data_IF_426530883259
#
_entry.id   IF_426530883259
#
_cell.length_a   1.000
_cell.length_b   1.000
_cell.length_c   1.000
_cell.angle_alpha   90.00
_cell.angle_beta   90.00
_cell.angle_gamma   90.00
#
_symmetry.space_group_name_H-M   'P 1'
#
loop_
_entity.id
_entity.type
_entity.pdbx_description
1 polymer ?
#
# COMPACT_ATOMS: atom_id res chain seq x y z
N UNK A 1 -20.17 -20.28 -2.78
CA UNK A 1 -20.96 -19.80 -1.91
C UNK A 1 -20.38 -18.52 -0.54
N UNK A 2 -19.34 -18.66 -0.22
CA UNK A 2 -18.49 -17.19 0.22
C UNK A 2 -18.46 -16.27 0.38
N UNK A 3 -18.38 -15.90 -1.29
CA UNK A 3 -18.00 -14.55 -1.95
C UNK A 3 -19.41 -13.98 -1.53
N UNK A 4 -20.80 -14.68 -1.68
CA UNK A 4 -21.85 -13.63 -2.21
C UNK A 4 -21.84 -13.26 -0.27
N UNK A 5 -21.57 -14.06 0.66
CA UNK A 5 -21.88 -13.50 1.73
C UNK A 5 -20.89 -12.41 2.26
N UNK A 6 -19.61 -12.42 2.15
CA UNK A 6 -18.67 -11.41 2.54
C UNK A 6 -19.15 -9.60 1.71
N UNK A 7 -20.00 -9.90 0.56
CA UNK A 7 -20.22 -9.11 -0.35
C UNK A 7 -21.37 -7.85 -0.09
N UNK A 8 -22.31 -8.85 0.98
CA UNK A 8 -23.82 -8.01 1.86
C UNK A 8 -23.39 -7.49 3.42
N UNK A 9 -22.63 -8.38 3.99
CA UNK A 9 -23.06 -8.39 5.23
C UNK A 9 -21.73 -7.48 5.56
N UNK A 10 -20.80 -7.78 5.47
CA UNK A 10 -19.49 -6.72 5.87
C UNK A 10 -19.75 -5.74 7.03
N UNK A 11 -20.68 -4.70 6.65
CA UNK A 11 -20.55 -3.69 7.40
C UNK A 11 -21.66 -4.13 8.63
N UNK A 12 -22.46 -5.20 8.61
CA UNK A 12 -23.50 -5.29 9.86
C UNK A 12 -22.33 -6.37 10.83
N UNK A 13 -21.15 -6.99 10.46
CA UNK A 13 -20.51 -7.63 11.17
C UNK A 13 -20.02 -7.15 12.18
N UNK A 14 -19.91 -7.66 13.44
CA UNK A 14 -19.01 -6.86 14.95
C UNK A 14 -17.48 -7.07 14.78
N UNK A 15 -17.03 -6.38 15.50
CA UNK A 15 -15.59 -6.30 14.98
C UNK A 15 -14.75 -7.87 15.79
N UNK A 16 -15.56 -8.45 16.67
CA UNK A 16 -15.22 -9.76 16.99
C UNK A 16 -15.20 -10.92 15.58
N UNK A 17 -16.64 -10.91 14.87
CA UNK A 17 -16.78 -11.83 13.38
C UNK A 17 -16.33 -10.94 12.95
N UNK A 18 -15.52 -9.87 12.27
CA UNK A 18 -14.09 -9.21 11.47
C UNK A 18 -13.15 -9.63 11.89
N UNK A 19 -12.61 -10.38 13.27
CA UNK A 19 -11.47 -10.62 13.65
C UNK A 19 -11.44 -12.23 13.13
N UNK A 20 -12.83 -12.57 13.65
CA UNK A 20 -12.87 -14.63 13.28
C UNK A 20 -13.12 -15.24 11.75
N UNK A 21 -13.51 -13.92 10.86
CA UNK A 21 -13.19 -13.99 9.88
C UNK A 21 -12.02 -13.99 8.97
N UNK A 22 -11.15 -12.98 9.39
CA UNK A 22 -9.78 -12.94 9.20
C UNK A 22 -9.42 -14.13 9.61
N UNK A 23 -9.40 -14.58 11.03
CA UNK A 23 -8.86 -15.79 11.47
C UNK A 23 -9.07 -16.64 10.62
N UNK A 24 -10.38 -17.37 10.35
CA UNK A 24 -10.61 -18.38 9.16
C UNK A 24 -10.27 -18.37 8.24
N UNK A 25 -9.98 -17.32 7.53
CA UNK A 25 -9.28 -17.23 6.38
C UNK A 25 -7.56 -17.64 5.63
N UNK A 26 -7.36 -16.91 6.97
CA UNK A 26 -5.68 -16.97 7.46
C UNK A 26 -5.06 -19.00 7.61
N UNK A 27 -6.39 -19.53 8.53
CA UNK A 27 -6.65 -21.07 8.57
C UNK A 27 -7.00 -21.53 7.49
N UNK A 28 -7.84 -21.21 6.59
CA UNK A 28 -7.89 -21.84 5.27
C UNK A 28 -6.67 -21.97 4.82
N UNK A 29 -5.72 -20.73 4.31
CA UNK A 29 -4.23 -20.74 3.80
C UNK A 29 -3.91 -21.11 4.68
N UNK A 30 -3.66 -21.86 5.69
CA UNK A 30 -2.90 -22.74 6.41
C UNK A 30 -3.50 -24.39 5.93
N UNK A 31 -4.42 -24.62 5.48
CA UNK A 31 -4.86 -25.72 5.05
C UNK A 31 -4.43 -25.57 3.49
N UNK A 32 -4.39 -25.01 3.01
CA UNK A 32 -4.18 -25.27 1.24
C UNK A 32 -2.71 -24.99 0.79
N UNK A 33 -2.25 -25.07 2.14
CA UNK A 33 -0.51 -24.83 1.94
C UNK A 33 -0.19 -26.67 2.03
N UNK A 34 -1.04 -27.07 2.04
CA UNK A 34 -1.46 -28.56 1.29
C UNK A 34 -0.92 -28.88 -0.27
N UNK A 35 0.59 -29.29 -0.54
CA UNK A 35 1.02 -29.57 -2.16
C UNK A 35 -0.20 -30.12 -2.86
N UNK A 36 -1.53 -31.08 -2.85
CA UNK A 36 -2.54 -31.85 -3.26
C UNK A 36 -3.61 -31.28 -3.91
N UNK A 37 -4.12 -30.26 -3.41
CA UNK A 37 -5.53 -30.24 -3.83
C UNK A 37 -5.94 -28.74 -4.91
N UNK A 38 -6.46 -29.04 -5.73
CA UNK A 38 -6.90 -28.54 -7.25
C UNK A 38 -6.80 -26.70 -7.03
N UNK A 39 -6.48 -26.33 -8.50
CA UNK A 39 -5.97 -25.09 -9.08
C UNK A 39 -7.45 -24.01 -8.48
N UNK A 40 -8.52 -24.51 -8.93
CA UNK A 40 -9.70 -23.86 -8.65
C UNK A 40 -9.94 -23.36 -7.09
N UNK A 41 -9.25 -23.99 -6.02
CA UNK A 41 -9.49 -23.10 -5.06
C UNK A 41 -7.91 -22.44 -4.53
N UNK A 42 -6.83 -22.36 -5.73
CA UNK A 42 -6.12 -21.26 -5.15
C UNK A 42 -6.28 -20.05 -6.24
N UNK A 43 -6.92 -20.14 -7.03
CA UNK A 43 -7.44 -19.02 -8.42
C UNK A 43 -8.49 -18.25 -7.54
N UNK A 44 -9.48 -18.90 -6.69
CA UNK A 44 -10.62 -18.30 -5.71
C UNK A 44 -9.56 -17.41 -4.23
N UNK A 45 -8.90 -17.93 -4.12
CA UNK A 45 -8.33 -17.40 -2.39
C UNK A 45 -7.31 -15.96 -3.62
N UNK A 46 -6.78 -15.75 -4.97
CA UNK A 46 -6.25 -14.84 -4.90
C UNK A 46 -7.25 -14.06 -5.49
N UNK A 47 -8.57 -14.32 -6.17
CA UNK A 47 -9.41 -13.22 -6.37
C UNK A 47 -10.24 -12.69 -5.24
N UNK A 48 -10.30 -13.62 -4.44
CA UNK A 48 -10.60 -13.04 -2.97
C UNK A 48 -9.53 -11.62 -2.59
N UNK A 49 -8.63 -12.60 -2.25
CA UNK A 49 -7.41 -11.21 -1.74
C UNK A 49 -7.28 -10.17 -2.42
N UNK A 50 -7.66 -10.22 -3.95
CA UNK A 50 -7.21 -8.98 -4.22
C UNK A 50 -8.75 -7.68 -4.22
N UNK A 51 -9.64 -8.64 -3.96
CA UNK A 51 -11.42 -8.04 -4.30
C UNK A 51 -10.98 -7.14 -2.70
N UNK A 52 -10.35 -7.97 -1.88
CA UNK A 52 -10.64 -7.06 -0.25
C UNK A 52 -9.56 -6.28 -0.37
N UNK A 53 -8.08 -6.37 -1.23
CA UNK A 53 -7.45 -5.19 -1.07
C UNK A 53 -7.70 -4.12 -2.27
N UNK A 54 -8.59 -3.94 -2.78
CA UNK A 54 -9.54 -3.06 -3.72
C UNK A 54 -10.50 -2.16 -3.00
N UNK A 55 -11.09 -2.97 -2.23
CA UNK A 55 -12.39 -3.10 -0.84
C UNK A 55 -11.85 -2.11 -0.19
N UNK A 56 -11.00 -2.92 0.85
CA UNK A 56 -10.70 -2.25 2.11
C UNK A 56 -9.67 -0.74 2.15
N UNK A 57 -8.94 -0.76 0.64
CA UNK A 57 -8.37 -0.01 0.35
C UNK A 57 -9.09 1.36 0.46
N UNK A 58 -9.81 1.44 -0.73
CA UNK A 58 -10.99 2.59 -0.74
C UNK A 58 -11.75 2.85 0.28
N UNK A 59 -12.45 2.00 1.49
CA UNK A 59 -13.06 2.30 2.14
C UNK A 59 -12.05 3.11 3.52
N UNK A 60 -10.52 2.43 3.44
CA UNK A 60 -9.64 2.94 4.31
C UNK A 60 -9.43 4.46 4.19
N UNK A 61 -9.52 4.70 2.67
CA UNK A 61 -9.12 6.28 2.46
C UNK A 61 -10.57 7.40 2.39
N UNK A 62 -11.37 6.46 2.34
CA UNK A 62 -13.08 7.42 2.50
C UNK A 62 -13.36 7.85 3.77
N UNK A 63 -12.72 6.58 4.74
CA UNK A 63 -13.09 6.83 6.12
C UNK A 63 -12.27 8.15 7.08
N UNK A 64 -11.11 7.90 6.36
CA UNK A 64 -10.20 8.64 6.53
C UNK A 64 -10.20 10.03 6.13
N UNK A 65 -10.99 10.55 5.32
CA UNK A 65 -11.63 11.78 4.67
C UNK A 65 -12.94 12.19 5.23
N UNK A 66 -13.52 11.33 5.94
CA UNK A 66 -14.65 11.73 6.60
C UNK A 66 -14.43 12.12 8.71
N UNK A 67 -12.81 11.79 8.49
CA UNK A 67 -12.63 11.90 10.08
C UNK A 67 -12.54 10.60 11.04
N UNK A 68 -13.40 10.23 10.50
CA UNK A 68 -13.79 8.69 10.94
C UNK A 68 -12.26 7.69 11.25
N UNK A 69 -11.50 7.86 11.87
CA UNK A 69 -10.14 7.49 12.02
C UNK A 69 -10.14 6.21 12.49
N UNK A 70 -10.78 5.77 13.66
CA UNK A 70 -11.22 4.50 14.11
C UNK A 70 -11.64 3.02 13.61
N UNK A 71 -12.34 3.57 12.28
CA UNK A 71 -13.24 2.64 11.09
C UNK A 71 -11.43 2.75 10.12
N UNK A 72 -11.62 3.94 9.74
CA UNK A 72 -10.00 3.75 8.90
C UNK A 72 -8.79 3.07 9.46
N UNK A 73 -8.66 2.59 10.78
CA UNK A 73 -8.00 1.92 10.90
C UNK A 73 -8.12 0.23 10.90
N UNK A 74 -9.57 -0.11 11.14
CA UNK A 74 -9.75 -1.34 10.89
C UNK A 74 -9.48 -1.69 9.81
N UNK A 75 -10.03 -0.75 8.74
CA UNK A 75 -9.89 -0.89 6.86
C UNK A 75 -8.41 -1.15 6.66
N UNK A 76 -7.60 -0.01 7.19
CA UNK A 76 -5.82 -0.51 7.18
C UNK A 76 -5.40 -1.82 7.90
N UNK A 77 -5.95 -2.59 9.29
CA UNK A 77 -5.64 -3.72 9.40
C UNK A 77 -5.72 -5.01 8.42
N UNK A 78 -7.26 -4.55 7.71
CA UNK A 78 -7.56 -5.65 7.35
C UNK A 78 -6.31 -5.62 5.55
N UNK A 79 -6.83 -4.68 4.86
CA UNK A 79 -5.22 -3.96 4.33
C UNK A 79 -3.64 -5.15 4.38
N UNK A 80 -3.19 -4.78 5.83
CA UNK A 80 -2.70 -4.66 6.06
C UNK A 80 -2.50 -6.77 6.08
N UNK A 81 -3.32 -7.58 6.80
CA UNK A 81 -3.23 -8.84 6.74
C UNK A 81 -3.69 -9.17 5.50
N UNK A 82 -4.47 -8.87 4.23
CA UNK A 82 -4.81 -9.06 2.63
C UNK A 82 -3.27 -8.94 2.38
N UNK A 83 -2.26 -7.77 2.26
CA UNK A 83 -1.14 -8.32 1.71
C UNK A 83 0.43 -9.14 2.11
N UNK A 84 0.27 -9.31 3.46
CA UNK A 84 0.74 -10.56 4.28
C UNK A 84 0.29 -12.03 3.65
N UNK A 85 -1.28 -12.08 3.62
CA UNK A 85 -1.62 -13.19 2.85
C UNK A 85 -0.80 -13.03 1.73
N UNK A 86 -1.05 -12.19 0.82
CA UNK A 86 -0.40 -12.10 -0.82
C UNK A 86 0.86 -12.51 -0.64
N UNK A 87 2.11 -11.69 0.21
CA UNK A 87 3.04 -12.04 0.50
C UNK A 87 3.37 -13.61 0.55
N UNK A 88 2.44 -14.24 1.41
CA UNK A 88 2.90 -15.40 1.39
C UNK A 88 2.50 -17.01 0.41
N UNK A 89 1.52 -16.18 -0.63
CA UNK A 89 0.50 -16.39 -1.82
C UNK A 89 1.84 -16.63 -2.77
N UNK A 90 2.48 -15.26 -2.83
CA UNK A 90 3.58 -15.19 -3.99
C UNK A 90 4.95 -15.54 -3.73
N UNK A 91 5.33 -16.38 -2.80
CA UNK A 91 6.54 -17.22 -2.89
C UNK A 91 6.20 -18.94 -3.25
N UNK A 92 5.45 -19.36 -3.86
CA UNK A 92 5.04 -20.55 -4.28
C UNK A 92 4.61 -20.09 -5.69
N UNK A 93 3.17 -19.56 -5.71
CA UNK A 93 2.77 -18.97 -7.14
C UNK A 93 3.55 -18.44 -8.36
N UNK A 94 2.94 -19.06 -9.49
CA UNK A 94 3.11 -18.61 -10.52
C UNK A 94 3.13 -16.63 -10.79
N UNK A 95 4.07 -16.15 -11.16
CA UNK A 95 3.92 -14.91 -11.55
C UNK A 95 2.79 -14.27 -12.45
N UNK A 96 2.93 -15.46 -13.42
CA UNK A 96 1.74 -15.30 -14.59
C UNK A 96 0.48 -15.24 -13.87
N UNK A 97 0.04 -16.26 -12.93
CA UNK A 97 -1.49 -15.70 -12.04
C UNK A 97 -1.29 -14.44 -11.43
N UNK A 98 -0.57 -14.21 -10.57
CA UNK A 98 -0.25 -13.30 -9.84
C UNK A 98 -0.92 -11.94 -10.58
N UNK A 99 -0.10 -11.86 -12.12
CA UNK A 99 -0.62 -10.51 -12.56
C UNK A 99 -1.71 -10.91 -13.53
N UNK A 100 -2.58 -11.86 -14.02
CA UNK A 100 -4.24 -12.41 -13.95
C UNK A 100 -5.02 -11.77 -13.49
N UNK A 101 -4.95 -12.17 -11.85
CA UNK A 101 -5.76 -12.09 -10.76
C UNK A 101 -5.45 -10.50 -10.47
N UNK A 102 -4.52 -10.00 -11.21
CA UNK A 102 -4.86 -8.07 -10.79
C UNK A 102 -4.05 -7.82 -9.34
N UNK A 103 -3.50 -8.88 -8.73
CA UNK A 103 -2.74 -8.87 -7.67
C UNK A 103 -1.32 -7.89 -7.74
N UNK A 104 -0.84 -8.55 -8.72
CA UNK A 104 0.69 -7.58 -9.67
C UNK A 104 -0.19 -5.85 -9.38
N UNK A 105 -0.98 -5.60 -10.21
CA UNK A 105 -1.20 -3.87 -10.14
C UNK A 105 -2.49 -3.83 -9.03
N UNK A 106 -2.61 -4.40 -8.07
CA UNK A 106 -2.72 -3.77 -6.32
C UNK A 106 -2.22 -3.79 -5.62
N UNK A 107 -1.00 -4.06 -5.30
CA UNK A 107 0.30 -4.06 -4.87
C UNK A 107 0.92 -2.74 -5.39
N UNK A 108 1.07 -3.13 -6.69
CA UNK A 108 1.58 -1.93 -7.02
C UNK A 108 0.83 -0.54 -6.71
N UNK A 109 -0.64 -0.08 -6.94
CA UNK A 109 -0.83 0.95 -6.76
C UNK A 109 -0.83 0.95 -5.29
N UNK A 110 -0.38 0.49 -4.24
CA UNK A 110 0.17 0.28 -3.23
C UNK A 110 1.16 1.29 -2.82
N UNK A 111 2.11 0.93 -3.67
CA UNK A 111 3.52 1.67 -3.49
C UNK A 111 3.18 2.98 -3.32
N UNK A 112 2.50 4.17 -4.03
CA UNK A 112 2.37 5.36 -3.63
C UNK A 112 1.30 5.28 -2.25
N UNK A 113 0.79 5.03 -1.60
CA UNK A 113 0.26 4.96 -0.51
C UNK A 113 1.49 4.82 0.53
N UNK A 114 2.09 5.43 1.78
CA UNK A 114 2.65 5.45 2.84
C UNK A 114 3.05 4.43 3.79
N UNK A 115 1.78 4.48 4.34
CA UNK A 115 0.90 3.46 5.39
C UNK A 115 1.64 1.36 4.61
N UNK A 116 1.22 1.46 3.64
CA UNK A 116 1.51 -0.06 2.99
C UNK A 116 2.14 0.00 2.49
N UNK A 117 3.29 0.71 1.88
CA UNK A 117 4.22 0.84 1.07
C UNK A 117 5.34 -0.47 1.10
N UNK A 118 5.23 -0.17 2.48
CA UNK A 118 6.64 -1.31 3.19
C UNK A 118 6.24 -2.85 2.51
N UNK A 119 4.96 -3.32 2.76
CA UNK A 119 4.27 -4.01 2.27
C UNK A 119 3.97 -4.46 1.22
N UNK A 120 3.54 -3.34 0.51
CA UNK A 120 3.57 -3.84 -1.13
C UNK A 120 5.24 -3.53 -1.69
N UNK A 121 6.15 -3.33 -1.39
CA UNK A 121 7.86 -3.30 -1.73
C UNK A 121 8.21 -4.91 -1.46
N UNK A 122 7.79 -5.56 -0.19
CA UNK A 122 7.63 -7.15 -0.03
C UNK A 122 7.49 -7.88 -0.85
N UNK A 123 6.27 -7.72 -1.52
CA UNK A 123 5.28 -8.69 -2.39
C UNK A 123 6.77 -8.57 -4.05
N UNK A 124 6.89 -6.91 -4.08
CA UNK A 124 7.75 -7.28 -5.40
C UNK A 124 9.51 -7.76 -5.79
N UNK A 125 9.74 -7.64 -3.92
CA UNK A 125 11.24 -8.42 -3.28
C UNK A 125 11.21 -10.08 -3.53
N UNK A 126 9.87 -10.20 -3.59
CA UNK A 126 9.55 -11.76 -4.00
C UNK A 126 9.18 -12.20 -5.08
N UNK A 127 8.92 -11.28 -5.97
CA UNK A 127 8.74 -11.66 -7.24
C UNK A 127 9.54 -11.76 -8.34
N UNK A 128 10.55 -10.55 -8.22
CA UNK A 128 11.53 -9.83 -8.78
C UNK A 128 12.93 -11.07 -9.10
N UNK A 129 12.78 -12.04 -8.30
CA UNK A 129 13.97 -13.08 -7.99
C UNK A 129 13.42 -14.31 -8.77
N UNK A 130 11.99 -14.40 -9.20
CA UNK A 130 11.61 -15.32 -9.80
C UNK A 130 12.46 -15.90 -10.76
N UNK A 131 12.55 -17.53 -11.03
CA UNK A 131 13.12 -17.86 -12.14
C UNK A 131 12.11 -18.06 -13.21
N UNK A 132 12.37 -17.82 -14.49
CA UNK A 132 11.55 -17.73 -16.02
C UNK A 132 11.01 -19.47 -15.63
N UNK A 133 9.95 -20.02 -16.46
CA UNK A 133 9.65 -21.26 -16.29
C UNK A 133 10.04 -21.79 -17.75
N UNK A 134 9.86 -22.97 -18.14
CA UNK A 134 10.01 -23.43 -19.28
C UNK A 134 8.69 -23.64 -19.81
N UNK A 135 7.98 -23.47 -19.27
CA UNK A 135 6.57 -24.25 -20.10
C UNK A 135 5.95 -22.94 -20.10
N UNK A 136 5.97 -21.54 -19.46
CA UNK A 136 4.90 -20.55 -19.92
C UNK A 136 6.04 -19.66 -20.12
N UNK A 137 6.55 -19.43 -20.60
CA UNK A 137 7.81 -18.22 -20.99
C UNK A 137 7.29 -16.60 -21.31
N UNK A 138 6.23 -16.43 -22.34
CA UNK A 138 5.46 -15.70 -22.32
C UNK A 138 4.28 -15.19 -21.45
N UNK A 139 3.74 -15.22 -20.50
CA UNK A 139 2.58 -15.49 -19.62
C UNK A 139 3.73 -14.46 -18.54
N UNK A 140 4.78 -15.29 -18.41
CA UNK A 140 5.90 -14.89 -17.28
C UNK A 140 6.49 -13.59 -17.97
N UNK A 141 6.59 -13.49 -18.65
CA UNK A 141 7.70 -12.44 -19.54
C UNK A 141 6.59 -11.27 -19.54
N UNK A 142 5.47 -11.26 -19.65
CA UNK A 142 4.19 -10.05 -19.78
C UNK A 142 4.16 -9.97 -18.71
N UNK A 143 4.34 -10.64 -17.65
CA UNK A 143 3.79 -10.64 -16.13
C UNK A 143 4.82 -9.61 -15.49
N UNK A 144 6.26 -10.19 -15.55
CA UNK A 144 7.57 -9.40 -15.39
C UNK A 144 7.96 -8.25 -16.31
N UNK A 145 7.80 -8.11 -17.13
CA UNK A 145 7.58 -6.80 -18.37
C UNK A 145 6.56 -5.99 -17.51
N UNK A 146 5.38 -6.24 -16.78
CA UNK A 146 4.33 -5.08 -16.02
C UNK A 146 5.01 -4.74 -14.65
N UNK A 147 5.71 -5.55 -13.90
CA UNK A 147 6.26 -5.34 -12.68
C UNK A 147 7.31 -4.70 -13.03
N UNK A 148 8.29 -4.55 -13.97
CA UNK A 148 9.17 -3.72 -14.47
C UNK A 148 8.64 -2.28 -14.21
N UNK A 149 7.75 -2.11 -15.67
CA UNK A 149 6.86 -0.56 -15.64
C UNK A 149 6.60 -0.48 -14.25
N UNK A 150 5.51 -0.67 -13.64
CA UNK A 150 5.02 -0.27 -12.15
C UNK A 150 6.53 -0.05 -10.81
N UNK A 151 6.88 -0.74 -11.01
CA UNK A 151 8.31 -0.22 -10.21
C UNK A 151 9.15 1.04 -10.72
N UNK A 152 9.46 1.15 -11.79
CA UNK A 152 9.86 2.07 -12.84
C UNK A 152 9.43 3.23 -12.63
N UNK A 153 7.65 3.43 -12.60
CA UNK A 153 7.03 4.33 -12.18
C UNK A 153 7.01 4.36 -10.79
N UNK A 154 6.79 3.95 -9.61
CA UNK A 154 7.11 4.20 -8.41
C UNK A 154 8.18 5.35 -8.26
N UNK A 155 9.36 4.50 -8.77
CA UNK A 155 10.65 5.35 -8.50
C UNK A 155 10.43 6.30 -9.38
N UNK A 156 9.92 7.19 -10.26
CA UNK A 156 9.84 8.12 -11.33
C UNK A 156 9.27 9.48 -9.88
N UNK A 157 7.79 8.57 -9.80
CA UNK A 157 6.99 9.51 -8.89
C UNK A 157 7.85 9.44 -7.67
N UNK A 158 8.67 8.70 -6.84
CA UNK A 158 9.36 8.87 -5.57
C UNK A 158 10.22 10.21 -5.97
N UNK A 159 10.68 10.04 -6.93
CA UNK A 159 11.92 10.92 -7.48
C UNK A 159 11.49 12.48 -7.88
N UNK A 160 10.44 12.62 -8.55
CA UNK A 160 9.63 13.85 -8.43
C UNK A 160 9.14 14.63 -7.32
N UNK A 161 8.76 13.90 -6.51
CA UNK A 161 8.10 14.01 -5.11
C UNK A 161 9.34 14.45 -4.36
N UNK A 162 10.28 14.20 -4.70
CA UNK A 162 11.73 14.54 -3.97
C UNK A 162 11.93 16.02 -4.32
N UNK A 163 12.05 16.17 -5.79
CA UNK A 163 12.56 17.05 -6.68
C UNK A 163 11.03 18.72 -6.34
N UNK A 164 9.57 17.94 -6.08
CA UNK A 164 8.95 19.01 -5.79
C UNK A 164 9.36 19.51 -4.47
N UNK A 165 9.37 18.87 -3.47
CA UNK A 165 9.25 19.33 -2.07
C UNK A 165 10.79 19.76 -1.95
N UNK A 166 12.04 20.14 -2.41
CA UNK A 166 13.25 20.66 -2.81
C UNK A 166 13.09 21.69 -2.85
N UNK A 167 12.04 21.79 -4.40
CA UNK A 167 11.67 23.11 -4.88
C UNK A 167 10.95 23.95 -4.12
N UNK A 168 9.64 23.07 -3.00
CA UNK A 168 9.05 24.09 -2.30
C UNK A 168 9.99 24.70 -0.98
N UNK A 169 10.54 23.73 -0.72
CA UNK A 169 11.95 24.23 0.26
C UNK A 169 12.47 25.34 0.01
N UNK A 170 13.03 25.38 -1.63
CA UNK A 170 13.71 26.56 -1.61
C UNK A 170 12.93 27.64 -1.74
N UNK A 171 11.86 27.46 -2.40
CA UNK A 171 10.82 28.65 -2.72
C UNK A 171 10.08 29.23 -1.02
N UNK A 172 9.87 28.36 0.00
CA UNK A 172 9.75 28.69 1.00
C UNK A 172 11.09 29.47 1.77
N UNK A 173 12.29 28.81 1.55
CA UNK A 173 13.70 29.88 1.82
C UNK A 173 13.27 30.93 1.15
N UNK A 174 13.11 31.40 -0.30
CA UNK A 174 13.73 32.53 -0.68
C UNK A 174 12.55 33.72 -0.46
N UNK A 175 10.82 32.87 -0.29
CA UNK A 175 9.94 34.14 0.15
C UNK A 175 10.13 34.48 1.24
N UNK A 176 11.24 33.33 2.60
CA UNK A 176 11.41 33.61 3.74
C UNK A 176 11.97 34.40 3.90
N UNK A 177 13.25 34.99 2.95
CA UNK A 177 14.31 35.88 2.34
C UNK A 177 13.98 37.21 2.19
N UNK A 178 12.95 37.03 1.16
CA UNK A 178 12.34 38.56 1.05
C UNK A 178 11.17 38.79 1.80
N UNK A 179 10.89 37.79 2.87
CA UNK A 179 9.90 38.63 4.14
C UNK A 179 11.15 39.02 5.13
N UNK A 180 11.91 38.79 5.21
CA UNK A 180 13.06 39.32 6.11
C UNK A 180 13.22 41.13 5.44
N UNK A 181 13.74 40.76 4.47
CA UNK A 181 14.16 41.88 3.64
C UNK A 181 13.20 43.18 3.50
N UNK A 182 12.19 43.07 3.46
CA UNK A 182 10.57 43.53 3.00
C UNK A 182 10.05 43.96 4.94
N UNK A 183 10.69 43.07 5.73
CA UNK A 183 10.59 43.53 7.78
C UNK A 183 11.95 44.38 7.32
N UNK A 184 12.84 44.50 7.14
CA UNK A 184 14.23 44.79 7.10
C UNK A 184 13.98 46.41 6.87
N UNK A 185 13.33 46.66 5.94
CA UNK A 185 12.76 47.53 4.60
C UNK A 185 11.80 48.67 5.19
N UNK A 186 10.66 48.12 6.53
CA UNK A 186 9.81 48.97 7.21
C UNK A 186 10.47 49.08 8.80
N UNK A 187 11.12 50.32 8.73
CA UNK A 187 11.50 50.67 10.12
C UNK A 187 11.96 50.19 11.41
N UNK A 188 13.42 51.05 11.84
CA UNK A 188 13.69 50.75 12.92
C UNK A 188 13.61 50.08 13.78
N UNK A 189 15.34 49.70 14.07
CA UNK A 189 15.65 48.99 15.31
C UNK A 189 14.94 48.86 16.75
N UNK A 190 14.70 47.78 17.30
CA UNK A 190 14.67 47.38 18.52
C UNK A 190 14.18 46.10 18.85
N UNK A 191 14.52 45.10 19.48
CA UNK A 191 14.57 43.97 20.15
C UNK A 191 14.83 42.53 19.78
N UNK A 192 15.79 41.97 19.49
CA UNK A 192 16.15 40.41 19.29
C UNK A 192 15.65 39.74 20.88
N UNK A 193 15.80 38.60 20.72
CA UNK A 193 14.86 37.72 21.83
C UNK A 193 13.57 37.44 22.32
N UNK A 194 13.09 36.45 20.86
CA UNK A 194 11.86 35.09 21.27
C UNK A 194 11.33 35.00 20.38
N UNK A 195 11.82 33.27 20.06
CA UNK A 195 11.89 32.05 20.64
C UNK A 195 12.34 30.87 19.63
N UNK A 196 14.09 31.02 20.01
CA UNK A 196 14.34 29.75 19.58
C UNK A 196 14.41 28.10 19.91
N UNK A 197 13.43 28.16 20.15
CA UNK A 197 13.04 27.48 21.70
C UNK A 197 11.77 26.52 21.37
N UNK A 198 11.36 25.70 20.25
CA UNK A 198 10.07 24.86 20.44
C UNK A 198 10.20 23.68 19.29
N UNK A 199 11.75 23.22 19.09
CA UNK A 199 12.42 22.41 17.99
C UNK A 199 12.85 21.14 18.55
N UNK A 200 13.10 20.80 19.76
CA UNK A 200 13.89 19.72 20.01
C UNK A 200 12.72 19.66 21.51
N UNK A 201 11.95 18.88 21.70
CA UNK A 201 11.93 17.71 22.34
C UNK A 201 10.04 16.97 21.57
N UNK A 202 10.37 15.49 21.93
CA UNK A 202 9.42 14.55 20.95
C UNK A 202 10.01 13.74 19.77
N UNK A 203 10.92 12.63 19.50
CA UNK A 203 11.85 11.66 20.57
C UNK A 203 9.96 11.04 20.34
#
# INVERSE_FOLDING_TARGET
>A
MQLHLVRLRWDELNPMERRNFANASVDLMSQIANPCEEWALKSQMAALVAELLERHFGAAVSEASKQQLDVAKQHAATVTATLNAINAYAEWAPVADLSKYGIVHGCGFLLSSPDFRLHACEFFKLVSPRKRPADDTAGFDSAMSNIFQILMNACRDFLLDLARMLVLLMKVKLDGLIYFDLLAGVGGMRKLNCCYGVVRNMA
#
